data_IF_512817851708
#
_entry.id   IF_512817851708
#
_cell.length_a   1.000
_cell.length_b   1.000
_cell.length_c   1.000
_cell.angle_alpha   90.00
_cell.angle_beta   90.00
_cell.angle_gamma   90.00
#
_symmetry.space_group_name_H-M   'P 1'
#
loop_
_entity.id
_entity.type
_entity.pdbx_description
1 polymer ?
#
# COMPACT_ATOMS: atom_id res chain seq x y z
N UNK A 1 -29.43 -23.64 17.96
CA UNK A 1 -29.07 -22.92 17.01
C UNK A 1 -28.71 -21.39 17.19
N UNK A 2 -30.06 -20.33 17.04
CA UNK A 2 -29.77 -18.81 17.73
C UNK A 2 -28.90 -18.47 18.82
N UNK A 3 -29.42 -18.96 20.00
CA UNK A 3 -28.35 -18.81 21.16
C UNK A 3 -26.97 -18.89 21.49
N UNK A 4 -26.20 -19.72 20.42
CA UNK A 4 -25.20 -19.89 19.85
C UNK A 4 -24.08 -19.13 19.37
N UNK A 5 -25.23 -18.21 18.24
CA UNK A 5 -24.50 -17.07 17.14
C UNK A 5 -24.57 -15.90 17.94
N UNK A 6 -25.88 -15.66 19.09
CA UNK A 6 -25.69 -14.60 19.61
C UNK A 6 -24.39 -14.36 20.67
N UNK A 7 -24.04 -15.28 20.63
CA UNK A 7 -23.27 -15.42 22.03
C UNK A 7 -21.78 -15.32 21.72
N UNK A 8 -21.57 -16.06 20.24
CA UNK A 8 -20.64 -15.60 19.39
C UNK A 8 -19.79 -14.27 19.11
N UNK A 9 -21.05 -13.59 18.66
CA UNK A 9 -20.99 -12.33 18.32
C UNK A 9 -20.52 -11.13 18.87
N UNK A 10 -21.24 -11.89 20.26
CA UNK A 10 -20.99 -10.93 21.47
C UNK A 10 -19.87 -10.99 21.96
N UNK A 11 -18.74 -12.26 22.49
CA UNK A 11 -17.69 -12.49 22.31
C UNK A 11 -16.32 -11.81 21.40
N UNK A 12 -16.58 -12.21 19.83
CA UNK A 12 -16.30 -11.27 18.94
C UNK A 12 -16.04 -9.93 19.45
N UNK A 13 -17.21 -9.30 19.59
CA UNK A 13 -17.24 -7.77 19.70
C UNK A 13 -16.61 -7.50 20.87
N UNK A 14 -16.84 -8.18 21.89
CA UNK A 14 -15.97 -7.92 22.86
C UNK A 14 -14.16 -7.93 22.75
N UNK A 15 -13.95 -8.74 22.54
CA UNK A 15 -12.34 -9.12 22.00
C UNK A 15 -12.05 -7.49 20.96
N UNK A 16 -12.85 -7.40 20.14
CA UNK A 16 -12.41 -6.13 19.28
C UNK A 16 -12.81 -5.19 19.39
N UNK A 17 -13.03 -4.89 21.12
CA UNK A 17 -13.12 -3.54 21.43
C UNK A 17 -11.82 -3.34 22.79
N UNK A 18 -11.49 -4.82 23.07
CA UNK A 18 -10.18 -4.80 24.13
C UNK A 18 -8.95 -5.34 23.19
N UNK A 19 -8.90 -5.18 22.17
CA UNK A 19 -7.70 -4.71 21.45
C UNK A 19 -7.38 -4.16 20.15
N UNK A 20 -7.59 -2.78 20.87
CA UNK A 20 -7.57 -1.98 19.46
C UNK A 20 -5.95 -1.99 18.74
N UNK A 21 -5.74 -2.32 17.45
CA UNK A 21 -4.34 -2.51 17.16
C UNK A 21 -3.74 -1.91 17.27
N UNK A 22 -2.63 -1.18 17.63
CA UNK A 22 -2.03 0.17 18.24
C UNK A 22 -0.71 -0.74 16.92
N UNK A 23 -0.36 -0.03 16.05
CA UNK A 23 0.34 0.37 14.69
C UNK A 23 1.24 1.22 15.48
N UNK A 24 1.88 1.11 16.20
CA UNK A 24 3.32 1.27 16.75
C UNK A 24 4.43 1.16 15.71
N UNK A 25 4.08 2.28 14.63
CA UNK A 25 5.28 2.36 13.52
C UNK A 25 6.24 3.41 14.40
N UNK A 26 7.31 2.67 15.31
CA UNK A 26 8.63 3.45 15.74
C UNK A 26 9.86 3.18 14.47
N UNK A 27 9.64 3.97 13.63
CA UNK A 27 10.57 4.05 12.92
C UNK A 27 11.73 4.67 13.67
N UNK A 28 13.10 3.92 13.54
CA UNK A 28 14.35 4.52 14.27
C UNK A 28 14.55 5.74 13.34
N UNK A 29 14.85 6.54 14.20
CA UNK A 29 15.43 7.90 13.89
C UNK A 29 16.73 7.35 13.29
N UNK A 30 17.13 7.58 12.23
CA UNK A 30 18.81 7.92 11.51
C UNK A 30 18.70 9.30 11.76
N UNK A 31 19.83 9.94 11.81
CA UNK A 31 20.68 11.23 11.75
C UNK A 31 20.73 12.12 10.84
N UNK A 32 19.75 13.14 10.70
CA UNK A 32 19.88 14.05 9.81
C UNK A 32 21.02 14.31 8.57
N UNK A 33 21.30 13.77 8.13
CA UNK A 33 22.79 13.91 7.13
C UNK A 33 23.39 15.59 7.04
N UNK A 34 24.57 15.63 7.58
CA UNK A 34 25.35 17.11 7.55
C UNK A 34 25.27 17.37 6.50
N UNK A 35 24.56 19.02 6.59
CA UNK A 35 24.57 19.89 5.50
C UNK A 35 25.97 20.59 6.01
N UNK A 36 26.73 20.61 4.90
CA UNK A 36 27.92 21.62 5.17
C UNK A 36 27.47 23.05 4.69
N UNK A 37 26.83 23.61 5.97
CA UNK A 37 26.87 25.15 5.58
C UNK A 37 27.71 25.69 6.48
N UNK A 38 28.12 27.29 6.84
CA UNK A 38 28.81 27.99 7.02
C UNK A 38 28.46 28.80 8.59
N UNK A 39 29.01 28.56 9.81
CA UNK A 39 28.71 29.29 10.93
C UNK A 39 28.80 31.01 10.45
N UNK A 40 27.27 31.16 10.41
CA UNK A 40 27.02 32.56 11.64
C UNK A 40 26.63 32.30 12.43
N UNK A 41 26.97 33.35 13.53
CA UNK A 41 26.29 33.09 14.78
C UNK A 41 25.31 33.79 14.85
N UNK A 42 23.99 33.26 15.68
CA UNK A 42 23.05 34.12 15.55
C UNK A 42 22.06 33.80 17.06
N UNK A 43 22.22 35.34 17.87
CA UNK A 43 22.02 34.97 19.54
C UNK A 43 20.70 33.92 19.43
N UNK A 44 20.65 33.14 20.80
CA UNK A 44 19.88 32.06 21.53
C UNK A 44 18.34 32.68 21.55
N UNK A 45 17.63 33.54 21.02
CA UNK A 45 16.60 33.99 22.16
C UNK A 45 15.52 34.53 21.30
N UNK A 46 15.47 33.98 19.92
CA UNK A 46 14.22 34.49 19.25
C UNK A 46 13.27 32.85 18.89
N UNK A 47 12.91 33.10 19.45
CA UNK A 47 11.43 31.88 19.59
C UNK A 47 11.15 31.31 18.21
N UNK A 48 11.99 30.52 17.53
CA UNK A 48 10.95 29.95 16.22
C UNK A 48 9.86 29.00 16.29
N UNK A 49 8.50 29.78 15.61
CA UNK A 49 7.50 28.61 15.93
C UNK A 49 7.64 27.72 15.38
N UNK A 50 6.98 26.52 16.02
CA UNK A 50 7.08 25.44 15.27
C UNK A 50 7.11 25.13 13.96
N UNK A 51 8.47 24.57 13.54
CA UNK A 51 8.32 24.13 12.04
C UNK A 51 7.55 23.01 11.88
N UNK A 52 6.58 23.15 11.61
CA UNK A 52 5.28 22.39 10.50
C UNK A 52 6.17 21.04 10.19
N UNK A 53 6.16 20.01 10.59
CA UNK A 53 6.41 18.86 9.90
C UNK A 53 6.50 19.08 8.27
N UNK A 54 7.45 19.12 7.88
CA UNK A 54 7.38 18.83 6.15
C UNK A 54 7.07 17.37 5.98
N UNK A 55 5.82 17.38 5.25
CA UNK A 55 5.13 15.94 5.03
C UNK A 55 6.09 16.25 3.68
N UNK A 56 6.96 14.96 3.96
CA UNK A 56 7.91 14.24 2.75
C UNK A 56 6.58 13.39 1.94
N UNK A 57 7.07 14.05 1.10
CA UNK A 57 6.21 13.22 -0.14
C UNK A 57 6.52 11.92 -0.14
N UNK A 58 5.10 11.28 -0.44
CA UNK A 58 5.41 9.50 -0.29
C UNK A 58 6.22 9.36 -1.79
N UNK A 59 7.04 8.37 -1.29
CA UNK A 59 7.77 7.85 -2.80
C UNK A 59 6.91 7.08 -3.31
N UNK A 60 6.47 7.21 -5.20
CA UNK A 60 5.66 6.16 -5.80
C UNK A 60 6.44 5.06 -6.30
N UNK A 61 6.30 4.03 -6.43
CA UNK A 61 6.72 2.82 -7.38
C UNK A 61 5.26 2.36 -8.10
N UNK A 62 5.90 2.14 -9.42
CA UNK A 62 5.06 1.99 -10.46
C UNK A 62 5.93 0.50 -11.13
N UNK A 63 5.07 -0.80 -10.68
CA UNK A 63 5.48 -2.14 -11.77
C UNK A 63 4.35 -2.91 -12.41
N UNK A 64 5.01 -2.42 -13.58
CA UNK A 64 3.52 -3.21 -14.72
C UNK A 64 4.45 -4.52 -14.90
N UNK A 65 3.86 -5.04 -15.36
CA UNK A 65 3.78 -6.60 -15.99
C UNK A 65 3.69 -6.75 -17.62
N UNK A 66 4.37 -7.33 -18.56
CA UNK A 66 4.16 -7.68 -20.04
C UNK A 66 3.38 -8.98 -20.16
N UNK A 67 2.28 -9.00 -20.91
CA UNK A 67 1.73 -10.20 -21.23
C UNK A 67 1.55 -11.51 -20.13
N UNK A 68 1.17 -10.33 -18.82
CA UNK A 68 0.36 -11.38 -17.72
C UNK A 68 -1.25 -11.51 -17.69
N UNK A 69 -1.46 -12.28 -17.60
CA UNK A 69 -2.85 -12.74 -17.65
C UNK A 69 -3.73 -12.34 -16.19
N UNK A 70 -5.09 -12.73 -16.08
CA UNK A 70 -5.33 -13.01 -14.60
C UNK A 70 -4.99 -14.34 -13.96
N UNK A 71 -4.96 -15.27 -14.65
CA UNK A 71 -4.30 -16.19 -13.69
C UNK A 71 -3.07 -16.56 -13.99
N UNK A 72 -2.27 -15.33 -14.13
CA UNK A 72 -0.85 -16.34 -14.01
C UNK A 72 -0.42 -14.89 -12.37
N UNK A 73 -1.18 -14.49 -11.56
CA UNK A 73 -0.88 -14.33 -10.36
C UNK A 73 -2.07 -15.03 -9.35
N UNK A 74 -0.92 -15.72 -8.59
CA UNK A 74 -2.07 -16.51 -7.46
C UNK A 74 -3.49 -16.14 -7.05
N UNK A 75 -3.09 -14.76 -6.41
CA UNK A 75 -4.53 -14.12 -5.20
C UNK A 75 -5.45 -13.97 -6.33
N UNK A 76 -5.11 -13.09 -7.31
CA UNK A 76 -6.20 -13.25 -8.37
C UNK A 76 -6.66 -14.23 -8.91
N UNK A 77 -6.04 -15.43 -9.61
CA UNK A 77 -6.50 -16.70 -10.07
C UNK A 77 -7.27 -17.24 -9.11
N UNK A 78 -7.02 -17.48 -7.26
CA UNK A 78 -7.77 -18.06 -6.81
C UNK A 78 -9.45 -17.28 -6.61
N UNK A 79 -9.39 -16.01 -7.06
CA UNK A 79 -10.78 -15.37 -6.92
C UNK A 79 -11.89 -15.75 -8.00
N UNK A 80 -11.18 -16.41 -9.23
CA UNK A 80 -11.64 -17.08 -10.36
C UNK A 80 -12.18 -17.73 -10.53
N UNK A 81 -11.20 -19.18 -10.22
CA UNK A 81 -10.88 -20.92 -10.07
C UNK A 81 -10.50 -21.09 -9.03
N UNK A 82 -11.33 -21.69 -8.37
CA UNK A 82 -10.83 -22.21 -6.66
C UNK A 82 -9.80 -23.48 -6.80
N UNK A 83 -9.95 -23.98 -8.23
CA UNK A 83 -8.54 -24.99 -8.45
C UNK A 83 -7.33 -24.39 -8.62
N UNK A 84 -7.24 -23.33 -9.15
CA UNK A 84 -6.42 -22.58 -9.96
C UNK A 84 -5.13 -21.76 -8.99
N UNK A 85 -4.92 -22.68 -7.89
CA UNK A 85 -3.72 -23.34 -6.51
C UNK A 85 -1.79 -23.45 -6.98
N UNK A 86 -2.26 -23.48 -8.63
CA UNK A 86 -0.90 -23.68 -9.37
C UNK A 86 -0.33 -22.42 -9.30
N UNK A 87 -0.58 -21.62 -9.68
CA UNK A 87 0.60 -20.34 -9.62
C UNK A 87 0.35 -19.91 -8.13
N UNK A 88 1.80 -19.95 -7.41
CA UNK A 88 2.47 -19.30 -6.66
C UNK A 88 3.44 -17.58 -6.78
N UNK A 89 2.68 -16.95 -5.87
CA UNK A 89 3.12 -15.45 -5.96
C UNK A 89 3.17 -14.56 -5.07
N UNK A 90 4.30 -15.26 -3.99
CA UNK A 90 4.01 -14.95 -2.31
C UNK A 90 4.23 -13.72 -1.83
N UNK A 91 5.20 -12.46 -2.78
CA UNK A 91 5.53 -11.35 -2.58
C UNK A 91 4.18 -10.53 -3.33
N UNK A 92 3.53 -11.00 -4.01
CA UNK A 92 2.72 -10.41 -4.70
C UNK A 92 1.52 -9.95 -4.10
N UNK A 93 1.41 -11.66 -3.74
CA UNK A 93 -0.61 -11.92 -2.73
C UNK A 93 0.12 -10.89 -1.65
N UNK A 94 1.24 -11.11 -0.54
CA UNK A 94 1.31 -10.11 0.49
C UNK A 94 1.12 -8.73 0.11
N UNK A 95 1.49 -7.96 -0.83
CA UNK A 95 1.32 -6.85 -1.38
C UNK A 95 -0.38 -6.62 -1.44
N UNK A 96 -0.64 -7.82 -2.14
CA UNK A 96 -2.50 -7.16 -2.44
C UNK A 96 -3.70 -7.80 -1.47
N UNK A 97 -2.68 -8.66 -0.27
CA UNK A 97 -3.58 -8.39 1.30
C UNK A 97 -3.06 -7.11 2.05
N UNK A 98 -2.16 -6.76 1.86
CA UNK A 98 -1.60 -5.82 2.87
C UNK A 98 -1.99 -4.32 1.70
N UNK A 99 -2.66 -4.07 0.80
CA UNK A 99 -2.80 -3.30 -0.16
C UNK A 99 -4.36 -3.35 -0.64
N UNK A 100 -4.66 -2.44 -1.90
CA UNK A 100 -6.13 -2.87 -2.61
C UNK A 100 -6.05 -3.35 -3.83
N UNK A 101 -6.73 -4.38 -3.56
CA UNK A 101 -6.42 -5.04 -5.25
C UNK A 101 -7.99 -4.70 -6.04
N UNK A 102 -7.42 -4.17 -7.08
CA UNK A 102 -8.30 -4.36 -8.27
C UNK A 102 -9.06 -5.30 -8.94
N UNK A 103 -10.28 -5.90 -8.49
CA UNK A 103 -10.74 -6.64 -9.16
C UNK A 103 -11.36 -6.51 -10.64
N UNK A 104 -11.77 -5.19 -11.24
CA UNK A 104 -12.18 -5.27 -12.59
C UNK A 104 -10.89 -4.07 -12.98
N UNK A 105 -9.79 -4.38 -13.69
CA UNK A 105 -9.50 -3.22 -14.32
C UNK A 105 -9.42 -3.48 -15.69
N UNK A 106 -8.83 -2.85 -16.77
CA UNK A 106 -9.06 -2.09 -18.26
C UNK A 106 -8.16 -1.86 -19.02
N UNK A 107 -7.29 -2.91 -19.75
CA UNK A 107 -6.01 -1.98 -20.55
C UNK A 107 -6.67 -2.43 -22.15
N UNK A 108 -5.73 -1.94 -22.85
CA UNK A 108 -5.69 -2.25 -24.77
C UNK A 108 -4.96 -3.06 -24.57
N UNK A 109 -5.66 -3.75 -25.56
CA UNK A 109 -5.16 -5.49 -26.21
C UNK A 109 -3.65 -5.53 -26.56
N UNK A 110 -2.46 -4.48 -26.77
CA UNK A 110 -1.69 -4.47 -27.10
C UNK A 110 -0.45 -3.71 -26.53
N UNK A 111 0.88 -4.13 -26.22
CA UNK A 111 1.56 -3.05 -25.28
C UNK A 111 2.21 -2.23 -25.24
N UNK A 112 2.10 -2.01 -26.55
CA UNK A 112 2.58 -0.27 -27.33
C UNK A 112 1.13 0.65 -27.05
N UNK A 113 0.02 0.47 -27.12
CA UNK A 113 -1.00 1.55 -26.50
C UNK A 113 -1.35 1.29 -24.99
N UNK A 114 -1.21 0.19 -24.71
CA UNK A 114 -1.29 0.13 -23.50
C UNK A 114 -0.56 0.87 -22.65
N UNK A 115 0.92 0.49 -22.68
CA UNK A 115 1.77 1.62 -21.98
C UNK A 115 1.71 2.62 -22.35
N UNK A 116 1.46 3.28 -23.83
CA UNK A 116 1.52 5.22 -23.82
C UNK A 116 -0.44 5.61 -23.25
N UNK A 117 -1.27 4.56 -23.23
CA UNK A 117 -2.35 5.12 -22.32
C UNK A 117 -2.03 5.05 -20.46
N UNK A 118 -1.07 4.30 -20.59
CA UNK A 118 -0.97 4.58 -18.53
C UNK A 118 0.35 5.60 -18.92
N UNK A 119 1.17 6.13 -19.58
CA UNK A 119 2.16 6.47 -19.26
C UNK A 119 1.59 8.59 -19.59
N UNK A 120 0.70 8.47 -20.54
CA UNK A 120 -0.24 10.10 -21.07
C UNK A 120 -1.36 9.83 -20.26
N UNK A 121 -1.76 9.06 -19.73
CA UNK A 121 -3.18 9.14 -19.43
C UNK A 121 -4.29 9.75 -20.12
N UNK A 122 -4.23 9.48 -21.42
CA UNK A 122 -5.09 9.50 -22.45
C UNK A 122 -5.65 8.33 -23.82
N UNK A 123 -6.62 7.99 -23.69
CA UNK A 123 -7.19 7.38 -24.53
C UNK A 123 -6.05 6.95 -25.93
N UNK A 124 -6.22 6.17 -26.88
CA UNK A 124 -5.07 6.03 -28.19
C UNK A 124 -6.74 5.85 -28.61
N UNK A 125 -6.48 7.39 -29.64
CA UNK A 125 -7.50 7.29 -31.03
C UNK A 125 -6.54 7.56 -32.01
#
# INVERSE_FOLDING_TARGET
GLVGILALVFTVRTWAKQHPYEVNTTIMSRSPAKSHDKHVDMPSDTLIGSMGSSKTAPHILMITMDDVGVYDVGLQSSLFDSSASLTITPHMDKLARDGVMLTNYYGQPSCTPARATLMTGKFVH
#
